data_IF_785307339351
#
_entry.id   IF_785307339351
#
_cell.length_a   1.000
_cell.length_b   1.000
_cell.length_c   1.000
_cell.angle_alpha   90.00
_cell.angle_beta   90.00
_cell.angle_gamma   90.00
#
_symmetry.space_group_name_H-M   'P 1'
#
loop_
_entity.id
_entity.type
_entity.pdbx_description
1 polymer ?
#
# COMPACT_ATOMS: atom_id res chain seq x y z
N UNK A 1 -33.56 -0.97 -10.78
CA UNK A 1 -33.29 0.20 -11.05
C UNK A 1 -33.12 1.07 -10.80
N UNK A 2 -32.01 1.53 -10.56
CA UNK A 2 -31.28 2.48 -9.31
C UNK A 2 -31.93 3.95 -9.18
N UNK A 3 -32.01 4.14 -7.70
CA UNK A 3 -32.46 5.59 -7.34
C UNK A 3 -32.04 6.72 -7.97
N UNK A 4 -32.06 7.89 -7.62
CA UNK A 4 -31.49 9.20 -8.23
C UNK A 4 -30.16 9.13 -7.35
N UNK A 5 -30.34 8.74 -5.96
CA UNK A 5 -28.68 8.78 -5.25
C UNK A 5 -27.60 7.79 -5.28
N UNK A 6 -28.32 6.85 -6.02
CA UNK A 6 -27.98 5.60 -6.26
C UNK A 6 -26.87 5.57 -7.70
N UNK A 7 -27.39 5.97 -8.37
CA UNK A 7 -27.07 6.68 -9.61
C UNK A 7 -25.92 7.64 -9.40
N UNK A 8 -26.38 9.08 -8.81
CA UNK A 8 -25.14 9.87 -8.37
C UNK A 8 -24.06 9.35 -7.97
N UNK A 9 -24.41 8.35 -7.05
CA UNK A 9 -22.77 7.49 -6.31
C UNK A 9 -22.22 6.69 -6.96
N UNK A 10 -22.94 5.96 -8.08
CA UNK A 10 -22.24 5.20 -8.66
C UNK A 10 -21.28 6.19 -9.80
N UNK A 11 -21.96 7.24 -10.34
CA UNK A 11 -21.50 7.84 -11.39
C UNK A 11 -19.97 8.70 -10.77
N UNK A 12 -20.15 9.22 -9.16
CA UNK A 12 -18.84 9.32 -8.65
C UNK A 12 -17.81 8.82 -8.46
N UNK A 13 -17.95 7.25 -8.07
CA UNK A 13 -16.92 6.68 -7.77
C UNK A 13 -16.59 5.91 -9.01
N UNK A 14 -17.23 6.14 -10.36
CA UNK A 14 -16.69 5.50 -11.53
C UNK A 14 -15.83 7.10 -12.40
N UNK A 15 -16.09 8.08 -11.57
CA UNK A 15 -15.62 9.05 -12.01
C UNK A 15 -13.98 9.09 -11.10
N UNK A 16 -13.90 8.87 -10.14
CA UNK A 16 -12.96 8.55 -9.51
C UNK A 16 -11.98 7.86 -9.85
N UNK A 17 -12.98 6.48 -10.12
CA UNK A 17 -11.48 5.35 -11.18
C UNK A 17 -11.56 5.80 -12.46
N UNK A 18 -11.72 6.54 -13.26
CA UNK A 18 -11.55 6.98 -14.07
C UNK A 18 -10.66 8.32 -13.76
N UNK A 19 -10.42 8.92 -12.94
CA UNK A 19 -9.75 9.75 -13.45
C UNK A 19 -8.10 8.78 -12.21
N UNK A 20 -8.20 8.13 -11.38
CA UNK A 20 -7.29 7.84 -10.89
C UNK A 20 -6.24 6.98 -11.48
N UNK A 21 -6.59 6.61 -13.02
CA UNK A 21 -5.35 6.12 -14.01
C UNK A 21 -5.60 4.42 -14.53
N UNK A 22 -5.60 3.89 -13.35
CA UNK A 22 -5.56 2.44 -13.12
C UNK A 22 -6.39 1.75 -14.39
N UNK A 23 -5.42 0.45 -14.33
CA UNK A 23 -6.22 -0.60 -15.16
C UNK A 23 -7.99 -0.73 -15.34
N UNK A 24 -8.65 -0.34 -14.30
CA UNK A 24 -10.12 0.33 -14.35
C UNK A 24 -10.70 1.53 -15.32
N UNK A 25 -9.76 2.22 -15.42
CA UNK A 25 -9.98 3.55 -15.78
C UNK A 25 -10.42 3.69 -16.89
N UNK A 26 -10.42 3.12 -18.18
CA UNK A 26 -11.00 2.89 -19.12
C UNK A 26 -12.19 2.07 -19.26
N UNK A 27 -12.42 1.10 -18.42
CA UNK A 27 -13.59 0.32 -17.99
C UNK A 27 -14.74 1.26 -17.56
N UNK A 28 -14.01 2.39 -16.58
CA UNK A 28 -14.95 2.77 -15.96
C UNK A 28 -15.62 4.42 -16.75
N UNK A 29 -14.46 4.71 -17.59
CA UNK A 29 -15.43 5.72 -18.36
C UNK A 29 -15.91 4.75 -19.60
N UNK A 30 -16.08 4.07 -19.76
CA UNK A 30 -16.88 3.44 -20.86
C UNK A 30 -18.30 2.80 -19.86
N UNK A 31 -18.44 2.91 -19.05
CA UNK A 31 -19.62 2.59 -17.69
C UNK A 31 -20.03 4.04 -17.87
N UNK A 32 -19.10 5.22 -17.25
CA UNK A 32 -19.99 6.59 -17.14
C UNK A 32 -20.57 7.02 -18.55
N UNK A 33 -20.19 6.72 -19.61
CA UNK A 33 -20.64 7.01 -20.66
C UNK A 33 -22.10 5.88 -21.39
N UNK A 34 -22.12 4.81 -21.04
CA UNK A 34 -23.34 4.07 -21.07
C UNK A 34 -24.19 4.46 -19.84
N UNK A 35 -24.01 4.48 -18.83
CA UNK A 35 -24.40 5.24 -17.46
C UNK A 35 -25.35 6.58 -18.01
N UNK A 36 -24.54 7.85 -18.53
CA UNK A 36 -24.74 9.03 -19.51
C UNK A 36 -25.64 8.95 -20.23
N UNK A 37 -26.11 8.00 -20.88
CA UNK A 37 -27.17 7.53 -22.04
C UNK A 37 -28.50 6.98 -21.19
N UNK A 38 -28.62 5.91 -20.18
CA UNK A 38 -29.79 5.96 -19.94
C UNK A 38 -30.06 6.15 -19.21
N UNK A 39 -29.18 8.05 -18.37
CA UNK A 39 -29.83 8.34 -17.02
C UNK A 39 -31.14 9.72 -17.36
N UNK A 40 -31.85 9.88 -16.38
CA UNK A 40 -32.56 11.48 -17.00
C UNK A 40 -31.15 12.57 -17.16
N UNK A 41 -32.16 13.66 -17.97
CA UNK A 41 -31.36 14.71 -18.26
C UNK A 41 -31.04 15.72 -16.93
N UNK A 42 -31.76 15.68 -16.01
CA UNK A 42 -31.45 16.36 -14.82
C UNK A 42 -30.89 15.16 -14.08
N UNK A 43 -30.27 14.66 -14.12
CA UNK A 43 -29.42 14.02 -13.20
C UNK A 43 -27.70 13.91 -14.20
N UNK A 44 -27.76 13.78 -15.55
CA UNK A 44 -26.96 14.48 -16.35
C UNK A 44 -26.39 15.61 -15.98
N UNK A 45 -26.99 16.56 -15.98
CA UNK A 45 -26.85 18.12 -15.47
C UNK A 45 -25.89 18.21 -14.35
N UNK A 46 -26.85 17.33 -12.96
CA UNK A 46 -25.84 17.39 -11.46
C UNK A 46 -24.74 16.40 -11.62
N UNK A 47 -24.63 15.82 -12.96
CA UNK A 47 -23.20 15.16 -12.59
C UNK A 47 -22.06 15.45 -13.29
N UNK A 48 -22.36 16.27 -14.20
CA UNK A 48 -21.55 16.83 -15.19
C UNK A 48 -21.00 18.08 -14.45
N UNK A 49 -21.29 18.62 -13.42
CA UNK A 49 -21.20 19.93 -12.68
C UNK A 49 -20.14 19.33 -11.33
N UNK A 50 -20.00 18.21 -10.87
CA UNK A 50 -19.33 17.47 -10.22
C UNK A 50 -18.13 17.12 -11.03
N UNK A 51 -16.95 17.89 -10.96
CA UNK A 51 -15.37 18.08 -11.38
C UNK A 51 -14.70 17.39 -10.27
N UNK A 52 -14.95 16.19 -10.82
CA UNK A 52 -13.67 15.13 -9.78
C UNK A 52 -12.23 15.26 -10.42
N UNK A 53 -11.16 15.83 -9.33
CA UNK A 53 -9.85 15.85 -10.16
C UNK A 53 -9.19 15.14 -8.93
N UNK A 54 -8.56 13.65 -9.27
CA UNK A 54 -7.88 13.08 -8.79
C UNK A 54 -6.55 13.35 -8.63
N UNK A 55 -6.29 13.93 -7.57
CA UNK A 55 -4.64 14.72 -7.19
C UNK A 55 -4.08 13.21 -6.15
N UNK A 56 -3.07 12.80 -7.34
CA UNK A 56 -2.14 11.85 -6.78
C UNK A 56 -0.99 11.99 -6.63
N UNK A 57 -0.17 12.04 -5.75
CA UNK A 57 1.36 12.06 -5.52
C UNK A 57 2.00 11.85 -6.72
N UNK A 58 2.79 12.94 -7.45
CA UNK A 58 3.73 12.16 -8.32
C UNK A 58 4.22 10.63 -8.42
N UNK A 59 3.73 9.72 -8.97
CA UNK A 59 4.19 8.21 -8.79
C UNK A 59 5.33 8.22 -9.40
N UNK A 60 6.65 7.54 -8.89
CA UNK A 60 7.74 7.80 -8.46
C UNK A 60 7.97 6.54 -9.51
N UNK A 61 7.07 5.71 -9.73
CA UNK A 61 7.03 5.00 -10.94
C UNK A 61 5.87 4.69 -11.83
N UNK A 62 5.51 4.20 -12.76
CA UNK A 62 4.53 4.03 -13.47
C UNK A 62 3.57 3.03 -12.92
N UNK A 63 2.66 2.75 -12.79
CA UNK A 63 2.17 1.51 -12.40
C UNK A 63 1.11 0.92 -13.46
N UNK A 64 1.78 -0.49 -13.79
CA UNK A 64 1.13 -0.65 -15.09
C UNK A 64 -0.25 -1.46 -14.30
N UNK A 65 -1.30 -0.81 -15.58
CA UNK A 65 -2.61 -1.26 -16.01
C UNK A 65 -2.84 -2.68 -15.06
N UNK A 66 -3.83 -2.99 -14.64
CA UNK A 66 -4.22 -4.57 -14.29
C UNK A 66 -5.21 -4.51 -15.26
N UNK A 67 -4.75 -5.62 -16.11
CA UNK A 67 -5.90 -6.48 -16.90
C UNK A 67 -6.70 -6.71 -16.18
N UNK A 68 -8.56 -6.13 -16.79
CA UNK A 68 -9.82 -6.77 -15.98
C UNK A 68 -9.79 -8.39 -16.45
N UNK A 69 -9.70 -9.09 -17.41
CA UNK A 69 -9.62 -10.06 -17.19
C UNK A 69 -8.55 -10.64 -16.44
N UNK A 70 -7.87 -10.34 -15.84
CA UNK A 70 -6.53 -11.01 -14.50
C UNK A 70 -7.46 -11.11 -13.63
N UNK A 71 -8.29 -9.67 -12.89
CA UNK A 71 -8.91 -9.54 -11.99
C UNK A 71 -10.25 -10.70 -12.05
N UNK A 72 -10.77 -10.49 -13.07
CA UNK A 72 -11.76 -11.65 -13.22
C UNK A 72 -11.14 -13.08 -12.82
N UNK A 73 -10.48 -13.26 -13.66
CA UNK A 73 -9.81 -14.89 -13.14
C UNK A 73 -9.40 -14.83 -11.64
N UNK A 74 -9.48 -14.63 -11.55
CA UNK A 74 -8.82 -14.65 -9.98
C UNK A 74 -10.28 -13.70 -8.84
N UNK A 75 -10.97 -13.59 -9.26
CA UNK A 75 -12.52 -13.35 -8.06
C UNK A 75 -13.05 -14.45 -8.59
N UNK A 76 -12.81 -15.17 -9.92
CA UNK A 76 -13.42 -16.06 -9.95
C UNK A 76 -12.85 -17.53 -9.56
N UNK A 77 -11.71 -17.42 -8.77
CA UNK A 77 -11.06 -18.31 -8.23
C UNK A 77 -10.76 -18.73 -7.15
N UNK A 78 -11.03 -17.03 -6.67
CA UNK A 78 -11.37 -17.02 -4.82
C UNK A 78 -12.87 -17.42 -4.56
N UNK A 79 -13.53 -16.94 -5.31
CA UNK A 79 -15.24 -17.50 -5.36
C UNK A 79 -15.25 -18.89 -5.18
N UNK A 80 -14.57 -19.78 -5.87
CA UNK A 80 -14.84 -21.04 -6.15
C UNK A 80 -13.68 -22.23 -5.35
N UNK A 81 -13.19 -21.34 -4.58
CA UNK A 81 -12.02 -21.80 -3.91
C UNK A 81 -10.85 -22.90 -4.43
N UNK A 82 -10.67 -22.72 -5.70
CA UNK A 82 -10.18 -23.28 -6.56
C UNK A 82 -8.79 -22.52 -7.00
N UNK A 83 -7.68 -23.80 -6.54
CA UNK A 83 -6.02 -23.16 -6.55
C UNK A 83 -5.78 -22.53 -7.92
N UNK A 84 -5.29 -21.35 -8.10
CA UNK A 84 -4.70 -20.25 -9.01
C UNK A 84 -3.65 -20.93 -9.42
N UNK A 85 -3.38 -21.26 -11.09
CA UNK A 85 -1.91 -21.41 -11.56
C UNK A 85 -1.89 -20.05 -12.27
N UNK A 86 -0.41 -19.73 -12.27
CA UNK A 86 0.20 -18.47 -12.76
C UNK A 86 1.36 -18.52 -12.94
N UNK A 87 1.77 -17.63 -14.24
CA UNK A 87 3.13 -17.27 -14.37
C UNK A 87 3.03 -15.86 -13.12
N UNK A 88 4.61 -15.46 -12.83
CA UNK A 88 4.37 -14.68 -11.71
C UNK A 88 5.64 -14.29 -12.32
N UNK A 89 5.59 -12.74 -12.22
CA UNK A 89 7.43 -12.20 -12.60
C UNK A 89 6.77 -10.64 -13.57
N UNK A 90 8.07 -10.52 -14.21
CA UNK A 90 8.16 -9.03 -14.86
C UNK A 90 8.43 -9.47 -15.88
N UNK A 91 8.73 -8.78 -17.11
CA UNK A 91 9.69 -9.21 -18.41
C UNK A 91 11.22 -9.01 -18.03
N UNK A 92 11.58 -7.83 -17.25
CA UNK A 92 13.16 -7.86 -16.98
C UNK A 92 13.66 -8.90 -16.08
N UNK A 93 12.46 -9.45 -15.10
CA UNK A 93 12.97 -10.63 -13.93
C UNK A 93 12.49 -12.08 -14.59
N UNK A 94 11.86 -12.38 -15.41
CA UNK A 94 11.69 -13.82 -15.41
C UNK A 94 10.59 -14.27 -15.26
N UNK A 95 9.64 -15.24 -15.71
CA UNK A 95 8.33 -15.66 -15.61
C UNK A 95 8.19 -16.94 -14.00
N UNK A 96 7.94 -17.18 -13.06
CA UNK A 96 7.92 -18.08 -12.45
C UNK A 96 6.68 -18.89 -12.14
N UNK A 97 6.28 -20.42 -12.51
CA UNK A 97 5.50 -20.74 -12.56
C UNK A 97 4.84 -20.62 -11.20
N UNK A 98 3.56 -20.63 -10.71
CA UNK A 98 3.31 -20.46 -8.89
C UNK A 98 1.53 -21.08 -9.02
N UNK A 99 1.40 -22.02 -7.74
CA UNK A 99 0.18 -22.52 -7.93
C UNK A 99 0.00 -21.81 -5.88
N UNK A 100 -1.14 -21.39 -6.08
CA UNK A 100 -1.59 -20.73 -4.84
C UNK A 100 -3.20 -21.23 -4.72
N UNK A 101 -3.49 -20.79 -3.41
CA UNK A 101 -5.29 -21.01 -2.69
C UNK A 101 -5.38 -19.27 -2.63
N UNK A 102 -6.57 -18.34 -3.50
CA UNK A 102 -6.12 -17.25 -3.49
C UNK A 102 -7.65 -17.41 -2.25
N UNK A 103 -7.16 -16.30 -1.71
CA UNK A 103 -7.89 -16.10 -0.22
C UNK A 103 -8.88 -14.63 -0.83
N UNK A 104 -7.90 -13.64 -0.78
CA UNK A 104 -8.61 -11.92 -0.76
C UNK A 104 -7.85 -11.57 -2.22
N UNK A 105 -8.75 -10.23 -2.91
CA UNK A 105 -8.16 -9.23 -3.37
C UNK A 105 -8.50 -8.44 -2.65
N UNK A 106 -7.17 -7.24 -2.84
CA UNK A 106 -7.32 -5.68 -2.39
C UNK A 106 -6.77 -4.99 -2.78
N UNK A 107 -7.13 -4.12 -2.73
CA UNK A 107 -6.08 -2.65 -3.51
C UNK A 107 -5.41 -1.19 -2.23
N UNK A 108 -4.48 -1.00 -2.62
CA UNK A 108 -3.69 -0.63 -1.53
C UNK A 108 -2.95 0.70 -2.76
N UNK A 109 -2.99 1.98 -2.73
CA UNK A 109 -2.53 2.82 -3.43
C UNK A 109 -2.24 2.99 -4.64
N UNK A 110 -3.38 2.51 -4.97
CA UNK A 110 -4.10 2.82 -6.55
C UNK A 110 -3.43 0.99 -7.10
N UNK A 111 -2.92 0.22 -6.11
CA UNK A 111 -2.55 -1.23 -6.99
C UNK A 111 -3.59 -2.38 -6.33
N UNK A 112 -3.61 -3.61 -7.26
CA UNK A 112 -4.03 -4.15 -7.08
C UNK A 112 -3.52 -5.86 -5.98
N UNK A 113 -3.74 -6.45 -5.31
CA UNK A 113 -2.68 -7.55 -4.74
C UNK A 113 -3.83 -8.68 -4.31
N UNK A 114 -3.39 -9.85 -4.75
CA UNK A 114 -3.88 -11.09 -4.37
C UNK A 114 -3.35 -11.44 -2.99
N UNK A 115 -4.08 -11.98 -1.72
CA UNK A 115 -3.42 -12.61 -0.71
C UNK A 115 -3.84 -14.14 -1.24
N UNK A 116 -3.29 -14.30 -0.66
CA UNK A 116 -2.85 -16.07 -1.50
C UNK A 116 -2.05 -17.17 -0.30
N UNK A 117 -1.95 -18.60 -0.01
CA UNK A 117 -0.87 -19.19 0.29
C UNK A 117 -0.70 -19.45 -0.78
N UNK A 118 0.89 -19.71 -0.84
CA UNK A 118 1.44 -19.84 -1.95
C UNK A 118 1.97 -21.48 -1.72
N UNK A 119 1.60 -22.96 -2.43
CA UNK A 119 1.87 -23.85 -2.23
C UNK A 119 3.12 -24.44 -2.86
N UNK A 120 4.54 -23.62 -3.46
CA UNK A 120 5.17 -23.89 -3.38
C UNK A 120 6.75 -23.40 -2.15
N UNK A 121 5.77 -22.70 -1.47
CA UNK A 121 6.74 -21.80 -0.03
C UNK A 121 5.91 -22.39 0.95
N UNK A 122 4.96 -22.82 1.15
CA UNK A 122 3.87 -22.92 2.47
C UNK A 122 3.56 -22.09 3.03
N UNK A 123 3.10 -20.45 2.51
CA UNK A 123 3.44 -19.38 3.15
C UNK A 123 2.35 -18.71 3.01
N UNK A 124 1.55 -17.72 3.38
CA UNK A 124 1.27 -16.25 2.84
C UNK A 124 2.00 -15.73 2.44
N UNK A 125 1.35 -15.15 0.91
CA UNK A 125 1.66 -14.10 0.05
C UNK A 125 0.63 -13.55 -0.30
N UNK A 126 1.51 -11.83 -0.18
CA UNK A 126 0.95 -11.31 -1.37
C UNK A 126 1.73 -10.96 -2.72
N UNK A 127 0.64 -11.03 -4.09
CA UNK A 127 1.21 -11.52 -5.60
C UNK A 127 0.70 -9.79 -5.87
N UNK A 128 1.51 -9.09 -6.78
CA UNK A 128 0.42 -7.88 -7.34
C UNK A 128 -0.40 -8.33 -8.75
N UNK A 129 -1.30 -7.91 -8.37
CA UNK A 129 -1.91 -8.59 -9.86
C UNK A 129 -1.44 -8.21 -11.01
N UNK A 130 -1.29 -6.91 -11.07
CA UNK A 130 -0.31 -6.56 -12.87
C UNK A 130 1.04 -7.63 -13.17
N UNK A 131 1.28 -8.35 -11.99
CA UNK A 131 2.33 -9.81 -12.65
C UNK A 131 1.59 -10.74 -12.48
N UNK A 132 0.28 -10.72 -13.00
CA UNK A 132 0.05 -11.85 -12.69
C UNK A 132 -0.60 -12.64 -14.11
N UNK A 133 0.13 -13.72 -14.90
CA UNK A 133 -0.58 -14.01 -16.24
C UNK A 133 -1.96 -15.30 -15.71
N UNK A 134 -2.82 -15.47 -15.29
CA UNK A 134 -3.23 -17.22 -15.05
C UNK A 134 -3.05 -17.92 -16.12
N UNK A 135 -3.54 -18.81 -15.87
CA UNK A 135 -3.22 -20.25 -16.28
C UNK A 135 -4.64 -20.87 -16.51
N UNK A 136 -4.98 -21.49 -17.31
CA UNK A 136 -6.16 -22.69 -17.89
C UNK A 136 -5.89 -23.68 -17.67
N UNK A 137 -6.25 -25.25 -17.24
CA UNK A 137 -7.62 -24.53 -15.96
C UNK A 137 -7.04 -24.04 -14.69
N UNK A 138 -7.52 -24.13 -13.76
CA UNK A 138 -7.78 -23.56 -12.61
C UNK A 138 -7.34 -25.25 -11.77
N UNK A 139 -6.63 -25.09 -10.62
CA UNK A 139 -6.51 -26.49 -9.86
C UNK A 139 -7.57 -27.41 -9.03
N UNK A 140 -7.23 -28.06 -8.00
CA UNK A 140 -8.57 -28.44 -7.34
C UNK A 140 -8.93 -27.62 -6.33
N UNK A 141 -9.85 -27.69 -5.82
CA UNK A 141 -10.54 -26.87 -4.63
C UNK A 141 -9.86 -27.75 -3.58
N UNK A 142 -9.90 -25.80 -2.92
CA UNK A 142 -8.99 -25.87 -1.47
C UNK A 142 -10.33 -25.62 -0.29
N UNK A 143 -9.95 -26.04 1.03
CA UNK A 143 -10.23 -25.55 1.91
C UNK A 143 -9.78 -24.25 2.54
N UNK A 144 -10.66 -23.28 2.86
CA UNK A 144 -10.23 -22.03 3.25
C UNK A 144 -8.96 -21.77 4.62
N UNK A 145 -8.18 -21.16 4.52
CA UNK A 145 -7.36 -21.14 5.65
C UNK A 145 -7.73 -19.74 6.35
N UNK A 146 -7.43 -19.61 7.64
CA UNK A 146 -7.36 -18.29 8.55
C UNK A 146 -6.26 -17.07 8.27
N UNK A 147 -6.28 -16.24 8.02
CA UNK A 147 -5.34 -15.28 8.09
C UNK A 147 -4.44 -15.24 9.36
N UNK A 148 -3.17 -14.85 9.16
CA UNK A 148 -2.45 -14.61 10.02
C UNK A 148 -2.80 -13.36 10.58
N UNK A 149 -3.13 -12.92 12.36
CA UNK A 149 -3.69 -11.43 12.55
C UNK A 149 -5.28 -11.57 12.56
N UNK A 150 -6.27 -12.63 11.97
CA UNK A 150 -7.73 -12.88 12.19
C UNK A 150 -8.49 -12.19 10.88
N UNK A 151 -8.16 -10.82 10.06
CA UNK A 151 -8.54 -9.95 9.23
C UNK A 151 -7.46 -9.62 8.71
N UNK A 152 -8.21 -9.74 7.52
CA UNK A 152 -7.50 -9.34 5.80
C UNK A 152 -7.07 -7.77 6.27
N UNK A 153 -7.65 -6.60 6.70
CA UNK A 153 -6.67 -5.62 6.89
C UNK A 153 -5.71 -5.22 7.84
N UNK A 154 -5.14 -5.89 9.03
CA UNK A 154 -4.56 -6.10 9.67
C UNK A 154 -3.41 -6.99 8.88
N UNK A 155 -3.49 -8.19 8.41
CA UNK A 155 -2.59 -8.97 7.66
C UNK A 155 -1.60 -7.81 6.28
N UNK A 156 -2.66 -7.83 5.50
CA UNK A 156 -1.83 -6.40 4.86
C UNK A 156 -0.98 -5.41 5.28
N UNK A 157 -2.09 -4.58 6.09
CA UNK A 157 -1.05 -3.76 6.64
C UNK A 157 0.15 -3.72 7.30
N UNK A 158 0.35 -5.44 8.23
CA UNK A 158 1.30 -5.64 9.03
C UNK A 158 2.29 -6.36 7.48
N UNK A 159 2.20 -6.39 6.93
CA UNK A 159 2.81 -6.95 5.66
C UNK A 159 3.79 -6.07 4.97
N UNK A 160 2.95 -4.94 4.68
CA UNK A 160 3.59 -3.57 3.84
C UNK A 160 4.23 -2.82 4.86
N UNK A 161 4.02 -3.18 6.55
CA UNK A 161 4.71 -2.47 7.58
C UNK A 161 6.10 -3.48 7.40
N UNK A 162 6.10 -4.37 6.90
CA UNK A 162 6.96 -5.16 7.48
C UNK A 162 7.52 -6.58 8.40
N UNK A 163 5.97 -6.64 9.21
CA UNK A 163 5.59 -7.45 10.22
C UNK A 163 5.45 -8.90 9.43
N UNK A 164 5.01 -9.84 10.04
CA UNK A 164 4.88 -11.11 9.27
C UNK A 164 3.31 -11.18 9.17
N UNK A 165 2.16 -9.93 9.56
CA UNK A 165 1.17 -10.02 9.12
C UNK A 165 0.00 -10.58 9.95
N UNK A 166 0.53 -10.75 11.41
CA UNK A 166 -0.21 -10.91 12.78
C UNK A 166 -0.88 -10.15 13.51
N UNK A 167 -0.22 -8.81 13.28
CA UNK A 167 -0.71 -7.60 13.51
C UNK A 167 -0.42 -6.19 13.05
N UNK A 168 -1.29 -5.12 12.79
CA UNK A 168 -0.94 -4.00 12.32
C UNK A 168 -0.04 -3.12 12.09
N UNK A 169 0.89 -3.81 13.57
CA UNK A 169 1.89 -2.50 13.84
C UNK A 169 3.07 -2.58 12.90
N UNK A 170 3.98 -1.07 13.87
CA UNK A 170 5.00 -1.27 12.98
C UNK A 170 6.23 -2.23 13.49
N UNK A 171 6.78 -2.94 13.17
CA UNK A 171 7.97 -3.90 13.24
C UNK A 171 9.30 -2.86 14.73
N UNK A 172 9.23 -1.49 13.93
CA UNK A 172 10.16 -0.31 15.06
C UNK A 172 9.46 0.48 15.58
N UNK A 173 9.03 1.29 16.49
CA UNK A 173 8.38 1.58 17.48
C UNK A 173 8.68 2.64 18.37
N UNK A 174 8.69 3.59 17.78
CA UNK A 174 9.32 4.45 19.29
C UNK A 174 8.75 6.13 19.54
N UNK A 175 9.14 6.50 20.62
CA UNK A 175 8.72 7.59 21.19
C UNK A 175 9.83 9.05 21.65
N UNK A 176 9.67 9.90 20.97
CA UNK A 176 10.14 11.21 21.23
C UNK A 176 10.01 12.18 21.88
N UNK A 177 10.92 13.18 22.37
CA UNK A 177 10.33 14.46 22.47
C UNK A 177 10.92 15.51 21.50
N UNK A 178 9.84 16.35 21.03
CA UNK A 178 10.51 17.40 19.92
C UNK A 178 10.20 18.61 20.08
N UNK A 179 11.24 19.25 20.44
CA UNK A 179 10.87 20.44 20.28
C UNK A 179 10.26 21.49 19.65
N UNK A 180 9.33 21.09 19.05
CA UNK A 180 7.88 21.71 18.48
C UNK A 180 7.18 21.78 18.47
N UNK A 181 5.99 22.85 18.85
CA UNK A 181 4.81 22.99 18.89
C UNK A 181 4.00 21.58 17.95
N UNK A 182 3.21 20.01 18.47
CA UNK A 182 2.22 19.45 18.24
C UNK A 182 1.72 19.86 17.04
N UNK A 183 1.07 20.60 17.23
CA UNK A 183 0.29 21.88 15.75
C UNK A 183 1.45 21.57 14.50
N UNK A 184 1.83 21.98 14.28
CA UNK A 184 3.23 21.64 13.35
C UNK A 184 3.68 20.29 13.19
N UNK A 185 4.03 19.79 14.25
CA UNK A 185 4.43 18.15 14.08
C UNK A 185 3.01 17.39 13.40
N UNK A 186 2.02 17.73 13.38
CA UNK A 186 1.33 16.77 13.05
C UNK A 186 0.88 17.13 11.73
N UNK A 187 0.96 18.81 10.81
CA UNK A 187 1.03 18.53 9.49
C UNK A 187 1.58 17.61 9.18
N UNK A 188 2.57 17.56 9.30
CA UNK A 188 3.74 16.49 8.77
C UNK A 188 3.36 14.98 9.08
N UNK A 189 2.98 14.58 10.06
CA UNK A 189 2.77 13.38 10.67
C UNK A 189 1.40 12.65 10.17
N UNK A 190 1.69 11.56 9.12
CA UNK A 190 0.73 10.96 8.99
C UNK A 190 0.16 9.94 9.53
N UNK A 191 0.78 8.61 10.14
CA UNK A 191 0.71 7.73 10.57
C UNK A 191 1.32 7.65 12.33
N UNK A 192 1.31 8.60 12.64
CA UNK A 192 1.99 8.70 14.17
C UNK A 192 1.01 9.31 15.22
N UNK A 193 1.29 9.00 16.71
CA UNK A 193 0.58 10.07 17.70
C UNK A 193 1.20 11.17 18.22
N UNK A 194 0.61 12.29 17.85
CA UNK A 194 1.23 13.47 18.71
C UNK A 194 0.43 14.09 19.65
N UNK A 195 1.28 14.10 20.62
CA UNK A 195 0.90 14.78 22.18
C UNK A 195 1.75 15.88 22.58
N UNK A 196 0.54 16.88 22.64
CA UNK A 196 1.25 18.10 23.23
C UNK A 196 1.69 17.74 24.70
N UNK A 197 3.09 18.39 24.30
CA UNK A 197 3.63 18.38 26.23
C UNK A 197 4.01 19.80 26.76
N UNK A 198 3.85 20.85 25.62
CA UNK A 198 4.12 22.50 26.31
C UNK A 198 4.05 23.02 25.08
N UNK A 199 3.84 24.28 25.38
CA UNK A 199 3.65 25.63 24.04
C UNK A 199 4.89 24.84 22.91
N UNK A 200 5.99 24.65 22.81
CA UNK A 200 7.38 24.67 21.94
C UNK A 200 7.49 23.15 21.99
N UNK A 201 6.60 22.02 22.70
CA UNK A 201 7.38 20.86 22.98
C UNK A 201 6.32 20.08 22.77
N UNK A 202 6.34 18.79 21.97
CA UNK A 202 5.25 17.90 22.25
C UNK A 202 6.13 16.18 22.02
N UNK A 203 5.14 15.03 22.15
CA UNK A 203 5.95 13.86 22.14
C UNK A 203 5.34 13.49 20.86
N UNK A 204 6.08 12.79 20.22
CA UNK A 204 5.64 12.05 18.74
C UNK A 204 6.06 10.60 19.04
N UNK A 205 5.38 10.05 19.06
CA UNK A 205 5.32 8.14 18.80
C UNK A 205 5.21 7.90 17.83
N UNK A 206 6.06 7.10 16.77
CA UNK A 206 6.14 7.03 15.35
C UNK A 206 6.60 5.45 14.95
N UNK A 207 6.14 5.07 14.23
CA UNK A 207 6.66 3.64 13.67
C UNK A 207 7.43 3.28 12.21
N UNK A 208 8.26 2.33 12.01
CA UNK A 208 8.66 2.38 10.47
C UNK A 208 8.86 0.86 10.89
N UNK A 209 9.36 0.43 9.45
CA UNK A 209 9.75 -0.75 9.15
C UNK A 209 11.47 -0.97 9.51
N UNK A 210 12.26 -0.12 10.07
CA UNK A 210 13.68 -0.78 10.50
C UNK A 210 14.08 0.73 11.32
N UNK A 211 14.51 0.15 12.14
CA UNK A 211 15.42 1.41 13.63
C UNK A 211 15.88 2.68 12.62
N UNK A 212 16.88 2.16 11.69
CA UNK A 212 17.54 3.08 11.18
C UNK A 212 16.71 4.18 10.21
N UNK A 213 15.07 3.89 9.77
CA UNK A 213 14.39 4.45 8.99
C UNK A 213 13.53 5.41 10.03
N UNK A 214 13.28 4.89 11.07
CA UNK A 214 12.34 5.82 12.11
C UNK A 214 13.46 6.89 12.44
N UNK A 215 14.66 6.89 13.09
CA UNK A 215 15.36 7.64 13.03
C UNK A 215 15.61 9.23 12.14
N UNK A 216 15.89 7.78 11.18
CA UNK A 216 15.84 9.41 9.71
C UNK A 216 14.82 10.11 9.54
N UNK A 217 13.32 9.26 9.59
CA UNK A 217 11.97 10.05 9.26
C UNK A 217 11.73 10.71 10.77
N UNK A 218 12.45 10.71 11.75
CA UNK A 218 12.67 11.76 12.84
C UNK A 218 13.48 12.71 12.90
N UNK A 219 14.75 12.85 12.21
CA UNK A 219 14.95 13.67 11.66
C UNK A 219 15.49 14.76 11.11
N UNK A 220 14.07 14.31 10.27
CA UNK A 220 13.47 15.61 9.12
C UNK A 220 12.58 16.82 9.64
N UNK A 221 12.09 16.37 10.81
CA UNK A 221 11.33 17.62 11.69
C UNK A 221 12.65 19.18 12.16
N UNK A 222 13.84 18.64 12.26
CA UNK A 222 14.75 19.68 11.74
C UNK A 222 14.66 20.46 13.42
N UNK A 223 14.47 19.53 14.50
CA UNK A 223 14.34 19.97 15.56
C UNK A 223 15.28 19.72 16.86
N UNK A 224 15.77 20.18 18.61
CA UNK A 224 15.81 19.03 18.79
C UNK A 224 15.34 17.75 19.36
N UNK A 225 16.03 16.79 19.69
CA UNK A 225 15.22 15.56 19.95
C UNK A 225 15.68 14.73 20.94
N UNK A 226 14.68 14.44 22.00
CA UNK A 226 14.88 13.51 23.24
C UNK A 226 14.32 12.26 23.19
N UNK A 227 15.09 11.36 23.22
CA UNK A 227 14.36 9.77 22.76
C UNK A 227 14.10 9.12 24.73
N UNK A 228 12.82 9.13 24.70
CA UNK A 228 12.34 8.97 25.43
C UNK A 228 12.18 6.89 25.82
N UNK A 229 11.61 6.55 24.52
CA UNK A 229 11.80 4.85 24.43
C UNK A 229 11.96 4.54 22.62
N UNK A 230 12.12 3.11 22.66
CA UNK A 230 12.92 2.46 23.24
C UNK A 230 14.41 2.69 22.95
N UNK A 231 15.41 2.23 23.60
CA UNK A 231 17.18 2.19 23.69
C UNK A 231 17.35 2.12 22.11
N UNK A 232 16.69 1.27 21.25
CA UNK A 232 17.00 0.77 19.79
C UNK A 232 16.93 1.77 18.91
N UNK A 233 16.15 2.85 19.43
CA UNK A 233 16.01 3.75 18.62
C UNK A 233 16.83 4.76 19.07
N UNK A 234 17.63 4.97 20.28
CA UNK A 234 19.03 5.69 20.54
C UNK A 234 20.20 5.36 19.81
N UNK A 235 20.69 4.01 19.90
CA UNK A 235 21.69 3.74 18.76
C UNK A 235 21.37 3.70 17.18
N UNK A 236 19.77 3.63 16.96
CA UNK A 236 19.82 3.92 15.72
C UNK A 236 20.34 5.59 15.28
N UNK A 237 19.79 6.56 16.23
CA UNK A 237 20.23 7.75 15.80
C UNK A 237 21.43 7.88 15.99
N UNK A 238 22.77 7.25 17.41
CA UNK A 238 24.01 7.30 16.94
C UNK A 238 24.35 6.64 15.72
N UNK A 239 24.15 5.66 15.14
CA UNK A 239 24.68 5.30 14.00
C UNK A 239 24.39 5.91 12.79
N UNK A 240 23.26 6.91 12.57
CA UNK A 240 22.70 7.75 11.57
C UNK A 240 24.00 9.10 11.65
N UNK A 241 24.11 9.43 13.25
CA UNK A 241 24.76 10.79 12.85
C UNK A 241 26.65 10.07 12.61
N UNK A 242 26.75 9.18 13.03
CA UNK A 242 28.20 8.36 12.25
C UNK A 242 28.37 8.43 10.75
N UNK A 243 27.12 8.09 10.61
CA UNK A 243 26.66 8.14 8.34
C UNK A 243 26.90 9.14 8.10
N UNK A 244 26.25 10.51 8.70
CA UNK A 244 25.84 11.82 8.70
C UNK A 244 27.41 12.45 8.64
N UNK A 245 27.96 12.17 9.63
CA UNK A 245 29.57 12.58 9.59
C UNK A 245 30.45 12.08 8.62
N UNK A 246 30.57 10.89 8.14
CA UNK A 246 31.31 10.06 7.22
C UNK A 246 31.12 10.95 5.54
N UNK A 247 29.61 10.93 5.91
CA UNK A 247 29.39 11.61 4.52
C UNK A 247 29.82 13.04 4.03
N UNK A 248 29.63 13.92 5.09
CA UNK A 248 30.07 15.05 5.16
C UNK A 248 31.39 15.27 5.49
N UNK A 249 32.15 14.31 5.52
CA UNK A 249 33.59 14.33 5.16
C UNK A 249 34.43 13.74 4.51
N UNK A 250 33.24 13.57 3.22
CA UNK A 250 33.89 12.62 2.16
C UNK A 250 34.01 11.25 2.14
N UNK A 251 34.25 10.50 2.96
CA UNK A 251 34.42 9.29 3.37
C UNK A 251 33.51 8.47 2.98
N UNK A 252 33.16 8.11 1.86
CA UNK A 252 32.30 7.25 1.68
C UNK A 252 32.82 6.02 1.60
N UNK A 253 32.33 4.99 1.89
CA UNK A 253 32.15 3.77 2.31
C UNK A 253 32.37 3.06 0.35
N UNK A 254 34.15 3.14 0.07
CA UNK A 254 33.89 2.24 -1.48
C UNK A 254 33.75 0.99 -0.68
N UNK A 255 32.69 0.55 -1.19
CA UNK A 255 32.04 -1.28 -1.33
C UNK A 255 32.67 -1.42 -2.40
N UNK A 256 34.03 -2.40 -1.85
CA UNK A 256 34.92 -3.36 -2.04
C UNK A 256 33.71 -4.17 -2.70
N UNK A 257 33.49 -4.50 -4.07
CA UNK A 257 32.62 -5.29 -4.68
C UNK A 257 33.65 -6.47 -5.00
N UNK A 258 33.93 -7.34 -4.12
CA UNK A 258 34.86 -8.73 -4.24
C UNK A 258 34.15 -9.45 -5.20
N UNK A 259 34.57 -9.52 -6.46
CA UNK A 259 34.49 -10.56 -7.40
C UNK A 259 34.83 -11.95 -7.26
N UNK A 260 34.05 -12.63 -7.03
CA UNK A 260 33.86 -14.10 -7.03
C UNK A 260 33.32 -14.67 -7.47
#
# INVERSE_FOLDING_TARGET
>A
MFDDEQAVALSIALQVTAASGGGLAEAARRALNTLGQVMPSRLRHRIAALRVTAVEPPATRPTAPVDVGVLAAISAAVHAHEVLRFDYGSEDAGKTLRRAEPHHIVTRNGRWYLIAWDLEREDWRTFRADRIAPRTPNGPRFTPRELPGGDVATYVTGTFRGSDGTTAGWPCQGTVILDLPAAEVALYTREGIVEEVGPHRCRLTLGAWSWASLAATIACYDADIEVVAPPELTEAFAHLADRCADAAAGRGHATSRTQT
#
